data_IF_754346763961
#
_entry.id   IF_754346763961
#
_cell.length_a   1.000
_cell.length_b   1.000
_cell.length_c   1.000
_cell.angle_alpha   90.00
_cell.angle_beta   90.00
_cell.angle_gamma   90.00
#
_symmetry.space_group_name_H-M   'P 1'
#
loop_
_entity.id
_entity.type
_entity.pdbx_description
1 polymer ?
#
# COMPACT_ATOMS: atom_id res chain seq x y z
N UNK A 1 11.37 -10.89 -24.21
CA UNK A 1 10.63 -10.04 -23.83
C UNK A 1 10.03 -10.55 -22.56
N UNK A 2 10.18 -9.86 -21.91
CA UNK A 2 9.80 -10.14 -20.34
C UNK A 2 8.24 -10.02 -20.42
N UNK A 3 7.28 -10.57 -20.54
CA UNK A 3 5.65 -10.39 -20.07
C UNK A 3 5.64 -9.37 -18.60
N UNK A 4 5.61 -8.39 -18.26
CA UNK A 4 5.17 -8.06 -17.15
C UNK A 4 4.03 -8.38 -16.67
N UNK A 5 3.95 -9.59 -16.10
CA UNK A 5 2.78 -10.36 -15.60
C UNK A 5 2.22 -9.31 -14.82
N UNK A 6 1.17 -9.13 -14.99
CA UNK A 6 -0.01 -8.17 -14.05
C UNK A 6 0.00 -8.71 -12.57
N UNK A 7 0.07 -8.44 -11.60
CA UNK A 7 -0.24 -9.07 -10.82
C UNK A 7 -1.81 -9.34 -10.98
N UNK A 8 -2.36 -10.47 -11.12
CA UNK A 8 -3.63 -10.56 -11.02
C UNK A 8 -3.96 -10.39 -9.80
N UNK A 9 -5.43 -9.42 -10.01
CA UNK A 9 -5.57 -8.78 -8.68
C UNK A 9 -6.62 -10.26 -7.31
N UNK A 10 -6.25 -10.79 -6.34
CA UNK A 10 -6.66 -12.10 -5.80
C UNK A 10 -7.72 -11.85 -5.37
N UNK A 11 -8.56 -12.61 -5.44
CA UNK A 11 -10.02 -12.97 -4.85
C UNK A 11 -10.01 -12.67 -2.84
N UNK A 12 -10.52 -11.39 -3.33
CA UNK A 12 -10.36 -10.70 -1.84
C UNK A 12 -11.79 -11.70 -1.05
N UNK A 13 -11.31 -12.63 0.01
CA UNK A 13 -12.21 -12.99 0.74
C UNK A 13 -11.38 -12.94 2.12
N UNK A 14 -12.02 -13.34 3.51
CA UNK A 14 -11.60 -12.80 4.99
C UNK A 14 -10.20 -13.92 5.12
N UNK A 15 -10.73 -15.05 4.77
CA UNK A 15 -9.57 -16.03 4.69
C UNK A 15 -8.29 -15.39 4.22
N UNK A 16 -8.39 -14.79 3.08
CA UNK A 16 -6.99 -14.28 2.91
C UNK A 16 -6.49 -13.62 3.44
N UNK A 17 -7.17 -12.58 4.45
CA UNK A 17 -7.02 -11.91 4.98
C UNK A 17 -5.82 -12.36 6.24
N UNK A 18 -6.38 -13.25 7.10
CA UNK A 18 -6.33 -13.90 8.51
C UNK A 18 -5.09 -14.89 7.63
N UNK A 19 -4.51 -15.69 6.62
CA UNK A 19 -3.51 -16.25 6.03
C UNK A 19 -2.44 -15.21 6.06
N UNK A 20 -1.77 -15.08 7.09
CA UNK A 20 -0.73 -13.93 7.35
C UNK A 20 0.15 -14.06 6.00
N UNK A 21 0.76 -15.53 5.97
CA UNK A 21 2.15 -16.01 4.62
C UNK A 21 1.31 -15.20 3.70
N UNK A 22 0.02 -15.49 3.04
CA UNK A 22 -0.87 -15.43 1.53
C UNK A 22 -0.26 -14.06 1.62
N UNK A 23 -0.97 -13.11 2.30
CA UNK A 23 -1.18 -11.55 2.37
C UNK A 23 0.34 -11.11 2.31
N UNK A 24 1.25 -11.58 3.35
CA UNK A 24 2.32 -11.21 3.53
C UNK A 24 3.37 -11.85 1.76
N UNK A 25 3.14 -12.84 1.13
CA UNK A 25 3.74 -13.24 -0.51
C UNK A 25 3.04 -12.29 -1.54
N UNK A 26 1.81 -11.93 -1.34
CA UNK A 26 1.07 -11.18 -2.15
C UNK A 26 1.60 -9.53 -2.11
N UNK A 27 1.87 -8.74 -1.06
CA UNK A 27 2.40 -7.39 -0.51
C UNK A 27 4.22 -7.39 -1.31
N UNK A 28 5.00 -8.61 -0.79
CA UNK A 28 6.16 -8.65 -1.50
C UNK A 28 6.17 -8.97 -2.87
N UNK A 29 5.38 -9.57 -3.42
CA UNK A 29 5.81 -9.82 -4.77
C UNK A 29 4.99 -8.96 -5.52
N UNK A 30 4.39 -8.07 -5.09
CA UNK A 30 3.87 -6.91 -5.92
C UNK A 30 4.18 -5.68 -5.62
N UNK A 31 4.75 -5.80 -4.57
CA UNK A 31 6.32 -4.16 -4.51
C UNK A 31 7.61 -4.65 -5.58
N UNK A 32 7.92 -6.38 -5.34
CA UNK A 32 9.07 -6.26 -6.29
C UNK A 32 8.93 -6.44 -7.34
N UNK A 33 8.23 -6.85 -8.14
CA UNK A 33 7.44 -7.09 -9.49
C UNK A 33 7.37 -5.50 -10.05
N UNK A 34 6.75 -4.46 -9.33
CA UNK A 34 6.87 -3.12 -10.15
C UNK A 34 7.61 -2.33 -9.24
N UNK A 35 7.61 -1.97 -7.80
CA UNK A 35 8.30 -0.49 -7.72
C UNK A 35 9.76 -0.72 -6.89
N UNK A 36 10.41 -1.87 -7.40
CA UNK A 36 11.76 -2.39 -6.89
C UNK A 36 12.04 -2.32 -8.34
N UNK A 37 11.91 -2.58 -9.40
CA UNK A 37 12.00 -2.61 -10.53
C UNK A 37 11.36 -1.50 -11.31
N UNK A 38 10.92 -0.59 -10.83
CA UNK A 38 10.57 0.82 -11.64
C UNK A 38 11.66 1.94 -12.28
N UNK A 39 12.57 1.54 -12.15
CA UNK A 39 13.84 2.08 -13.06
C UNK A 39 13.93 1.07 -14.12
N UNK A 40 14.12 0.03 -14.00
CA UNK A 40 14.43 -0.73 -15.22
C UNK A 40 13.20 -0.84 -15.95
N UNK A 41 11.79 -1.14 -15.66
CA UNK A 41 10.85 -0.99 -16.18
C UNK A 41 10.52 0.40 -17.01
N UNK A 42 11.07 1.77 -16.00
CA UNK A 42 11.20 3.06 -17.40
C UNK A 42 12.35 3.04 -17.89
N UNK A 43 13.42 2.41 -17.90
CA UNK A 43 14.50 2.27 -18.92
C UNK A 43 13.92 1.56 -19.93
N UNK A 44 13.47 0.77 -19.77
CA UNK A 44 13.01 -0.64 -20.85
C UNK A 44 12.10 0.34 -21.57
N UNK A 45 11.46 1.15 -21.37
CA UNK A 45 10.54 2.14 -22.25
C UNK A 45 11.32 3.23 -23.15
N UNK A 46 12.62 3.26 -22.88
CA UNK A 46 13.61 4.32 -23.41
C UNK A 46 14.25 2.95 -24.96
N UNK A 47 14.19 3.09 -26.06
CA UNK A 47 13.94 2.26 -27.13
C UNK A 47 15.11 2.99 -28.10
N UNK A 48 16.44 3.15 -27.89
CA UNK A 48 17.33 4.07 -28.92
C UNK A 48 17.26 3.10 -30.28
N UNK A 49 17.02 2.00 -30.14
CA UNK A 49 17.02 0.98 -31.33
C UNK A 49 15.62 1.42 -32.51
N UNK A 50 14.53 2.02 -31.90
CA UNK A 50 13.57 2.76 -32.67
C UNK A 50 13.63 3.94 -33.72
N UNK A 51 14.86 4.79 -33.19
CA UNK A 51 15.63 5.76 -34.40
C UNK A 51 16.21 5.68 -35.11
N UNK A 52 16.76 4.51 -35.62
CA UNK A 52 17.62 3.71 -36.37
C UNK A 52 19.09 3.99 -35.73
N UNK A 53 20.31 3.47 -36.59
CA UNK A 53 21.55 3.81 -36.76
C UNK A 53 21.90 5.01 -37.10
N UNK A 54 22.45 6.19 -36.92
CA UNK A 54 23.02 7.07 -37.72
C UNK A 54 24.50 6.49 -37.84
N UNK A 55 25.40 6.20 -38.58
CA UNK A 55 26.82 6.19 -38.96
C UNK A 55 27.38 7.76 -37.94
N UNK A 56 27.53 8.88 -38.36
CA UNK A 56 27.34 9.97 -37.97
C UNK A 56 27.63 10.12 -35.93
N UNK A 57 26.75 9.27 -35.61
CA UNK A 57 26.25 9.41 -34.04
C UNK A 57 28.32 9.02 -33.04
N UNK A 58 28.94 8.12 -34.22
CA UNK A 58 30.12 7.66 -33.95
C UNK A 58 31.01 8.39 -33.73
N UNK A 59 30.98 9.24 -34.86
CA UNK A 59 32.04 10.22 -35.20
C UNK A 59 32.78 11.65 -33.91
N UNK A 60 31.69 11.10 -32.78
CA UNK A 60 31.91 12.36 -31.57
C UNK A 60 31.99 11.66 -30.41
N UNK A 61 32.81 11.65 -29.77
CA UNK A 61 32.36 11.11 -27.88
C UNK A 61 31.56 11.50 -27.64
N UNK A 62 30.42 10.79 -27.24
CA UNK A 62 29.50 11.72 -26.90
C UNK A 62 29.87 12.00 -24.79
N UNK A 63 30.63 12.25 -24.69
CA UNK A 63 31.23 12.49 -22.68
C UNK A 63 30.17 13.35 -22.17
N UNK A 64 29.22 14.05 -23.04
CA UNK A 64 28.21 15.30 -22.46
C UNK A 64 27.04 14.01 -21.75
N UNK A 65 26.25 14.15 -20.14
CA UNK A 65 25.36 12.92 -19.84
C UNK A 65 24.01 14.23 -20.05
N UNK A 66 23.97 15.09 -21.01
CA UNK A 66 22.99 16.27 -20.62
C UNK A 66 22.09 15.75 -22.26
N UNK A 67 22.65 14.68 -23.09
CA UNK A 67 21.51 13.60 -23.63
C UNK A 67 20.94 12.82 -22.96
N UNK A 68 20.37 12.96 -21.59
CA UNK A 68 18.96 12.48 -21.50
C UNK A 68 18.20 11.94 -22.22
N UNK A 69 17.67 11.21 -22.96
CA UNK A 69 16.87 10.74 -23.94
C UNK A 69 15.59 10.69 -22.88
N UNK A 70 15.08 11.45 -23.45
CA UNK A 70 13.50 11.57 -22.52
C UNK A 70 12.89 10.84 -23.26
N UNK A 71 12.10 9.87 -22.38
CA UNK A 71 11.48 8.97 -22.34
C UNK A 71 9.85 9.65 -23.15
N UNK A 72 10.01 8.91 -24.06
CA UNK A 72 8.71 9.07 -24.80
C UNK A 72 7.35 9.40 -23.95
N UNK A 73 6.55 10.58 -24.18
CA UNK A 73 5.44 11.05 -23.31
C UNK A 73 4.47 9.94 -23.03
N UNK A 74 4.16 9.63 -24.43
CA UNK A 74 3.04 8.78 -24.70
C UNK A 74 3.29 7.09 -23.87
N UNK A 75 4.21 6.73 -24.39
CA UNK A 75 4.53 5.40 -23.70
C UNK A 75 4.41 5.49 -22.32
N UNK A 76 5.53 6.62 -21.78
CA UNK A 76 4.95 6.60 -20.04
C UNK A 76 4.10 6.54 -19.62
N UNK A 77 2.98 7.50 -20.22
CA UNK A 77 1.84 7.81 -20.04
C UNK A 77 0.98 6.45 -20.09
N UNK A 78 1.21 5.58 -21.27
CA UNK A 78 0.77 3.95 -21.28
C UNK A 78 1.41 2.74 -20.15
N UNK A 79 2.36 3.23 -19.64
CA UNK A 79 2.79 2.66 -18.80
C UNK A 79 2.06 2.78 -17.26
N UNK A 80 2.29 3.80 -17.11
CA UNK A 80 1.35 4.97 -16.15
C UNK A 80 -0.54 4.34 -15.60
N UNK A 81 -0.35 3.96 -16.92
CA UNK A 81 -2.09 3.96 -16.53
C UNK A 81 -2.86 2.75 -17.01
N UNK A 82 -1.77 1.97 -17.58
CA UNK A 82 -2.15 0.22 -18.07
C UNK A 82 -1.33 -0.71 -16.90
N UNK A 83 -0.59 0.04 -16.19
CA UNK A 83 0.66 -0.93 -15.49
C UNK A 83 0.45 -0.87 -14.02
N UNK A 84 1.66 0.87 -13.68
CA UNK A 84 1.55 1.20 -12.32
C UNK A 84 0.64 1.59 -11.54
N UNK A 85 -0.35 2.29 -11.73
CA UNK A 85 -1.82 2.46 -11.30
C UNK A 85 -2.74 1.84 -10.81
N UNK A 86 -2.73 0.75 -11.55
CA UNK A 86 -4.00 -0.60 -11.77
C UNK A 86 -3.23 -1.29 -10.37
N UNK A 87 -1.83 -1.57 -10.74
CA UNK A 87 -0.84 -2.41 -9.62
C UNK A 87 -1.03 -1.86 -8.43
N UNK A 88 -1.00 -0.28 -8.22
CA UNK A 88 -1.02 0.01 -7.13
C UNK A 88 -2.68 -0.12 -6.12
N UNK A 89 -3.27 0.31 -6.98
CA UNK A 89 -4.87 0.18 -6.75
C UNK A 89 -5.55 -1.05 -6.20
N UNK A 90 -4.69 -2.33 -7.13
CA UNK A 90 -4.87 -3.63 -6.53
C UNK A 90 -4.60 -3.69 -4.90
N UNK A 91 -2.97 -3.25 -5.01
CA UNK A 91 -2.28 -3.14 -3.69
C UNK A 91 -3.06 -2.51 -2.03
N UNK A 92 -3.81 -1.60 -2.44
CA UNK A 92 -4.77 -0.79 -1.75
C UNK A 92 -6.24 -0.83 -1.44
N UNK A 93 -6.43 -1.94 -2.44
CA UNK A 93 -7.55 -2.63 -2.34
C UNK A 93 -7.47 -3.78 -1.18
N UNK A 94 -6.67 -4.37 -1.50
CA UNK A 94 -6.19 -5.59 -0.28
C UNK A 94 -5.99 -5.12 0.77
N UNK A 95 -5.32 -3.96 1.16
CA UNK A 95 -5.49 -3.27 2.64
C UNK A 95 -6.20 -2.84 3.01
N UNK A 96 -6.97 -1.92 1.81
CA UNK A 96 -8.64 -1.35 2.89
C UNK A 96 -9.08 -2.78 3.00
N UNK A 97 -9.63 -3.78 2.33
CA UNK A 97 -10.28 -4.95 2.31
C UNK A 97 -9.61 -5.42 3.82
N UNK A 98 -8.41 -5.81 4.62
CA UNK A 98 -8.00 -6.43 5.06
C UNK A 98 -8.22 -5.57 7.22
N UNK A 99 -8.12 -4.45 6.56
CA UNK A 99 -8.62 -3.53 7.48
C UNK A 99 -9.65 -3.68 7.81
N UNK A 100 -10.89 -3.38 6.63
CA UNK A 100 -12.20 -3.92 7.34
C UNK A 100 -12.33 -4.90 7.90
N UNK A 101 -11.57 -6.20 7.70
CA UNK A 101 -11.90 -7.34 8.19
C UNK A 101 -11.23 -7.22 9.45
N UNK A 102 -10.30 -7.28 9.45
CA UNK A 102 -9.66 -7.12 10.75
C UNK A 102 -10.42 -6.21 12.00
N UNK A 103 -11.11 -4.95 11.47
CA UNK A 103 -12.02 -4.16 12.14
C UNK A 103 -13.52 -4.53 12.60
N UNK A 104 -14.19 -5.53 12.01
CA UNK A 104 -14.79 -6.53 11.68
C UNK A 104 -15.40 -7.11 13.21
N UNK A 105 -16.64 -6.75 13.60
CA UNK A 105 -16.62 -8.08 14.68
C UNK A 105 -17.17 -9.04 14.28
N UNK A 106 -16.81 -10.37 14.88
CA UNK A 106 -17.47 -12.24 14.44
C UNK A 106 -18.91 -12.26 14.30
N UNK A 107 -19.24 -12.05 13.17
CA UNK A 107 -20.77 -12.35 13.26
C UNK A 107 -21.11 -13.82 14.41
N UNK A 108 -20.33 -14.43 14.08
CA UNK A 108 -20.22 -15.91 14.61
C UNK A 108 -19.73 -16.18 16.18
N UNK A 109 -19.32 -14.95 16.88
CA UNK A 109 -18.90 -15.21 18.03
C UNK A 109 -19.76 -15.00 19.35
N UNK A 110 -20.16 -15.82 20.06
CA UNK A 110 -21.58 -16.04 20.84
C UNK A 110 -21.48 -15.13 21.81
N UNK A 111 -20.50 -14.83 22.72
CA UNK A 111 -19.99 -13.63 23.67
C UNK A 111 -20.24 -12.26 22.97
N UNK A 112 -20.23 -11.76 21.51
CA UNK A 112 -20.31 -10.61 21.53
C UNK A 112 -21.61 -9.60 21.45
N UNK A 113 -22.47 -9.92 22.20
CA UNK A 113 -23.79 -9.32 22.74
C UNK A 113 -23.24 -9.18 24.36
N UNK A 114 -22.56 -9.87 25.00
CA UNK A 114 -22.11 -9.83 26.41
C UNK A 114 -21.38 -8.98 26.34
N UNK A 115 -20.06 -9.09 25.76
CA UNK A 115 -19.21 -8.27 25.52
C UNK A 115 -19.37 -7.10 25.48
N UNK A 116 -19.63 -6.30 24.13
CA UNK A 116 -20.81 -5.53 24.14
C UNK A 116 -21.45 -4.43 25.62
N UNK A 117 -21.92 -5.57 25.87
CA UNK A 117 -22.86 -4.74 27.15
C UNK A 117 -21.84 -4.67 28.14
N UNK A 118 -20.95 -5.11 28.77
CA UNK A 118 -20.04 -5.53 29.59
C UNK A 118 -19.22 -4.44 29.49
N UNK A 119 -18.81 -3.85 27.98
CA UNK A 119 -18.08 -2.72 27.57
C UNK A 119 -18.38 -1.61 28.46
N UNK A 120 -19.90 -1.45 28.19
CA UNK A 120 -20.90 -0.12 27.75
C UNK A 120 -21.46 -0.22 29.11
N UNK A 121 -21.34 -1.21 30.03
CA UNK A 121 -21.42 -0.98 31.94
C UNK A 121 -20.32 -0.60 32.28
N UNK A 122 -19.04 -0.58 31.89
CA UNK A 122 -18.21 -0.75 32.42
C UNK A 122 -17.35 0.91 31.84
N UNK A 123 -17.62 1.98 30.88
CA UNK A 123 -17.77 2.95 30.67
C UNK A 123 -18.86 3.86 31.25
N UNK A 124 -19.68 3.41 31.73
CA UNK A 124 -20.51 3.74 32.88
C UNK A 124 -19.98 4.04 34.58
N UNK A 125 -19.02 3.40 34.70
CA UNK A 125 -18.48 3.41 36.00
C UNK A 125 -17.78 4.71 36.19
N UNK A 126 -18.07 5.22 37.55
CA UNK A 126 -17.50 6.17 37.60
C UNK A 126 -15.94 5.60 38.54
N UNK A 127 -14.97 5.24 38.46
CA UNK A 127 -13.58 5.24 39.37
C UNK A 127 -13.17 6.62 39.89
N UNK A 128 -12.13 6.36 41.00
CA UNK A 128 -11.40 7.16 41.36
C UNK A 128 -10.22 6.47 40.90
N UNK A 129 -9.17 7.26 39.94
CA UNK A 129 -8.30 6.72 39.35
C UNK A 129 -7.03 6.83 40.14
N UNK A 130 -7.15 7.51 41.58
CA UNK A 130 -6.22 7.30 42.74
C UNK A 130 -6.09 5.60 43.52
N UNK A 131 -7.37 5.27 43.49
CA UNK A 131 -7.37 4.43 44.29
C UNK A 131 -7.22 2.87 43.21
N UNK A 132 -7.26 2.81 41.78
CA UNK A 132 -7.30 1.93 40.99
C UNK A 132 -6.64 2.84 39.74
N UNK A 133 -5.22 2.93 39.20
CA UNK A 133 -4.45 3.15 38.71
C UNK A 133 -4.47 2.92 37.14
N UNK A 134 -5.34 1.19 37.26
CA UNK A 134 -4.98 0.48 36.02
C UNK A 134 -6.59 1.13 35.04
N UNK A 135 -7.80 1.70 36.00
CA UNK A 135 -9.13 1.42 35.22
C UNK A 135 -8.72 2.24 34.15
N UNK A 136 -7.90 3.58 34.02
CA UNK A 136 -7.23 4.75 33.04
C UNK A 136 -7.72 3.61 31.59
N UNK A 137 -7.56 2.22 31.05
CA UNK A 137 -7.73 1.51 29.88
C UNK A 137 -9.76 1.36 29.49
N UNK A 138 -9.97 1.95 30.45
CA UNK A 138 -11.73 1.68 30.11
C UNK A 138 -12.26 3.26 29.74
N UNK A 139 -11.87 4.40 29.92
CA UNK A 139 -12.14 5.74 29.97
C UNK A 139 -11.85 5.81 28.65
N UNK A 140 -12.15 6.62 28.04
CA UNK A 140 -11.76 7.53 26.62
C UNK A 140 -10.71 8.57 27.06
N UNK A 141 -9.73 8.54 26.40
CA UNK A 141 -8.54 9.67 26.82
C UNK A 141 -9.12 10.94 26.42
N UNK A 142 -9.58 11.97 26.56
CA UNK A 142 -9.29 13.26 26.28
C UNK A 142 -8.23 13.51 25.78
N UNK A 143 -7.90 13.72 24.01
CA UNK A 143 -6.84 14.42 23.73
C UNK A 143 -7.21 15.52 24.25
N UNK A 144 -6.43 16.24 25.38
CA UNK A 144 -6.27 17.93 25.72
C UNK A 144 -5.64 17.96 24.50
N UNK A 145 -6.16 19.21 24.15
CA UNK A 145 -5.35 20.36 23.18
C UNK A 145 -4.94 21.31 23.36
N UNK A 146 -3.35 21.13 23.74
CA UNK A 146 -2.48 21.44 24.51
C UNK A 146 -2.14 22.66 23.84
N UNK A 147 -2.82 23.88 23.87
CA UNK A 147 -2.76 25.48 23.54
C UNK A 147 -1.57 26.13 24.55
N UNK A 148 -0.19 26.15 23.08
CA UNK A 148 0.60 26.63 23.71
C UNK A 148 0.74 28.21 23.45
N UNK A 149 0.77 28.84 24.57
CA UNK A 149 0.83 30.29 24.31
C UNK A 149 2.29 30.80 24.16
N UNK A 150 1.72 31.83 23.02
CA UNK A 150 2.97 31.46 22.16
C UNK A 150 3.88 33.27 22.68
#
# INVERSE_FOLDING_TARGET
MSQTTLTEAPVLTPQFCFNERLLRDFLRLSRSTIDDSIAQNLNALMTPARQGFDPSSTAVRQTDSNTRKSIDPTTCQGFKDNVLFPSWQTRSDVLTYCAGVATSPDPDDPDLILRETEFARDRERVVNERLDPYSARFFPVKLEQNHWPT
#
